data_IF_597008751662
#
_entry.id   IF_597008751662
#
_cell.length_a   1.000
_cell.length_b   1.000
_cell.length_c   1.000
_cell.angle_alpha   90.00
_cell.angle_beta   90.00
_cell.angle_gamma   90.00
#
_symmetry.space_group_name_H-M   'P 1'
#
loop_
_entity.id
_entity.type
_entity.pdbx_description
1 polymer ?
#
# COMPACT_ATOMS: atom_id res chain seq x y z
N UNK A 1 -10.24 93.39 -80.41
CA UNK A 1 -11.44 92.21 -79.81
C UNK A 1 -11.40 91.33 -78.68
N UNK A 2 -12.26 91.69 -77.78
CA UNK A 2 -12.08 90.96 -75.97
C UNK A 2 -13.33 90.31 -76.26
N UNK A 3 -13.34 88.86 -76.47
CA UNK A 3 -14.90 87.90 -75.76
C UNK A 3 -14.53 87.35 -74.64
N UNK A 4 -15.50 88.25 -73.46
CA UNK A 4 -15.72 87.87 -72.20
C UNK A 4 -16.50 86.49 -72.43
N UNK A 5 -16.38 85.41 -71.75
CA UNK A 5 -16.40 84.15 -71.02
C UNK A 5 -17.36 84.63 -69.73
N UNK A 6 -18.76 84.58 -69.60
CA UNK A 6 -19.48 84.37 -68.73
C UNK A 6 -19.20 82.94 -68.33
N UNK A 7 -18.88 82.61 -66.99
CA UNK A 7 -19.02 81.61 -66.34
C UNK A 7 -20.39 81.29 -65.62
N UNK A 8 -21.46 80.71 -65.83
CA UNK A 8 -22.26 80.30 -65.10
C UNK A 8 -22.15 79.02 -63.55
N UNK A 9 -21.80 79.72 -62.69
CA UNK A 9 -21.96 78.49 -61.59
C UNK A 9 -23.44 77.87 -61.35
N UNK A 10 -23.44 76.68 -61.42
CA UNK A 10 -24.56 75.55 -60.98
C UNK A 10 -23.98 75.10 -60.00
N UNK A 11 -24.66 75.77 -58.72
CA UNK A 11 -24.48 74.92 -57.00
C UNK A 11 -25.36 73.64 -57.55
N UNK A 12 -24.63 72.50 -57.51
CA UNK A 12 -25.29 71.17 -57.35
C UNK A 12 -25.90 70.75 -55.88
N UNK A 13 -26.98 70.86 -55.16
CA UNK A 13 -27.28 70.33 -53.70
C UNK A 13 -27.18 69.17 -53.67
N UNK A 14 -26.17 68.21 -53.34
CA UNK A 14 -26.26 67.49 -53.26
C UNK A 14 -26.96 66.59 -52.08
N UNK A 15 -27.97 66.44 -51.53
CA UNK A 15 -28.84 65.58 -50.84
C UNK A 15 -27.96 64.14 -50.53
N UNK A 16 -27.31 63.98 -49.79
CA UNK A 16 -27.10 63.20 -49.25
C UNK A 16 -27.96 62.39 -48.54
N UNK A 17 -28.74 61.47 -48.47
CA UNK A 17 -29.75 60.82 -48.18
C UNK A 17 -28.51 59.55 -46.91
N UNK A 18 -28.79 59.92 -45.89
CA UNK A 18 -27.69 58.51 -44.99
C UNK A 18 -29.16 57.87 -44.87
N UNK A 19 -29.46 56.47 -45.59
CA UNK A 19 -29.35 55.27 -45.12
C UNK A 19 -29.33 54.55 -43.64
N UNK A 20 -29.62 55.05 -42.98
CA UNK A 20 -29.40 54.63 -41.62
C UNK A 20 -29.53 52.86 -42.07
N UNK A 21 -29.18 52.03 -42.64
CA UNK A 21 -28.90 50.44 -42.51
C UNK A 21 -29.54 49.92 -40.70
N UNK A 22 -30.84 49.98 -40.51
CA UNK A 22 -31.20 49.58 -39.76
C UNK A 22 -29.95 47.89 -39.18
N UNK A 23 -29.16 48.22 -38.57
CA UNK A 23 -28.16 47.29 -38.34
C UNK A 23 -29.16 46.41 -37.11
N UNK A 24 -29.87 44.86 -37.23
CA UNK A 24 -30.65 44.14 -36.46
C UNK A 24 -29.32 43.63 -35.34
N UNK A 25 -29.78 44.32 -33.87
CA UNK A 25 -29.41 43.66 -32.91
C UNK A 25 -29.04 42.32 -32.82
N UNK A 26 -27.73 41.76 -32.12
CA UNK A 26 -27.31 40.88 -32.33
C UNK A 26 -27.30 39.78 -31.27
N UNK A 27 -27.87 38.69 -31.30
CA UNK A 27 -27.42 38.06 -30.23
C UNK A 27 -27.05 36.91 -30.29
N UNK A 28 -25.98 36.18 -28.87
CA UNK A 28 -25.50 35.24 -29.19
C UNK A 28 -25.68 34.53 -27.90
N UNK A 29 -24.96 33.31 -28.03
CA UNK A 29 -25.08 32.82 -26.21
C UNK A 29 -23.40 31.89 -25.97
N UNK A 30 -23.44 32.40 -24.41
CA UNK A 30 -22.02 32.22 -24.36
C UNK A 30 -21.93 30.91 -22.53
N UNK A 31 -21.54 30.25 -22.65
CA UNK A 31 -21.15 29.70 -21.26
C UNK A 31 -19.92 29.46 -21.17
N UNK A 32 -19.16 28.97 -19.62
CA UNK A 32 -18.03 28.45 -19.07
C UNK A 32 -17.18 27.92 -19.72
N UNK A 33 -17.75 26.94 -20.10
CA UNK A 33 -16.95 25.24 -20.52
C UNK A 33 -18.35 24.91 -21.33
N UNK A 34 -18.05 23.77 -22.36
CA UNK A 34 -18.59 22.65 -23.00
C UNK A 34 -18.26 21.62 -22.57
N UNK A 35 -17.78 20.86 -21.31
CA UNK A 35 -17.36 20.07 -21.19
C UNK A 35 -17.41 19.90 -19.50
N UNK A 36 -18.22 18.68 -18.63
CA UNK A 36 -19.01 18.94 -17.16
C UNK A 36 -18.68 17.49 -16.78
N UNK A 37 -18.17 17.07 -15.68
CA UNK A 37 -18.03 15.98 -15.19
C UNK A 37 -19.62 15.56 -14.47
N UNK A 38 -20.33 14.60 -14.83
CA UNK A 38 -21.85 14.27 -14.47
C UNK A 38 -22.38 14.83 -12.82
N UNK A 39 -21.34 14.26 -12.50
CA UNK A 39 -21.07 14.64 -10.37
C UNK A 39 -20.88 16.44 -10.41
N UNK A 40 -20.83 17.15 -10.93
CA UNK A 40 -19.99 18.28 -11.20
C UNK A 40 -21.69 19.06 -9.85
N UNK A 41 -21.08 18.96 -8.51
CA UNK A 41 -21.79 19.71 -8.00
C UNK A 41 -22.49 21.21 -7.89
N UNK A 42 -21.93 22.43 -8.84
CA UNK A 42 -22.53 23.45 -9.36
C UNK A 42 -23.11 23.91 -9.83
N UNK A 43 -24.30 25.03 -10.29
CA UNK A 43 -24.97 24.98 -11.43
C UNK A 43 -23.94 25.89 -12.73
N UNK A 44 -23.79 25.45 -13.74
CA UNK A 44 -23.71 26.00 -15.22
C UNK A 44 -24.46 27.63 -15.77
N UNK A 45 -24.37 28.23 -15.66
CA UNK A 45 -24.85 29.79 -16.22
C UNK A 45 -24.67 29.67 -17.94
N UNK A 46 -25.73 30.01 -18.25
CA UNK A 46 -25.98 29.59 -19.75
C UNK A 46 -26.65 31.54 -19.82
N UNK A 47 -26.01 32.05 -20.30
CA UNK A 47 -25.90 33.64 -20.43
C UNK A 47 -26.26 34.03 -22.16
N UNK A 48 -27.05 34.92 -22.33
CA UNK A 48 -27.61 35.23 -23.68
C UNK A 48 -27.50 36.73 -24.17
N UNK A 49 -26.45 37.32 -24.47
CA UNK A 49 -26.24 38.67 -24.99
C UNK A 49 -26.54 38.98 -26.30
N UNK A 50 -27.09 40.49 -25.80
CA UNK A 50 -27.43 41.58 -26.91
C UNK A 50 -26.47 43.03 -27.31
N UNK A 51 -26.30 43.12 -28.66
CA UNK A 51 -24.97 43.95 -28.77
C UNK A 51 -24.86 45.05 -28.57
N UNK A 52 -26.56 45.62 -28.12
CA UNK A 52 -26.87 46.70 -28.08
C UNK A 52 -27.89 46.38 -26.99
N UNK A 53 -28.21 47.49 -25.66
CA UNK A 53 -29.10 47.37 -24.85
C UNK A 53 -30.54 47.26 -25.23
N UNK A 54 -31.54 46.47 -24.61
CA UNK A 54 -32.64 46.06 -25.43
C UNK A 54 -33.53 47.38 -25.16
N UNK A 55 -34.39 47.57 -25.84
CA UNK A 55 -35.48 48.71 -25.82
C UNK A 55 -36.63 48.24 -25.41
N UNK A 56 -37.18 47.25 -25.30
CA UNK A 56 -38.16 46.29 -24.55
C UNK A 56 -37.80 44.89 -24.52
N UNK A 57 -38.70 44.44 -23.27
CA UNK A 57 -38.07 43.08 -23.21
C UNK A 57 -37.77 42.27 -23.34
N UNK A 58 -36.62 41.57 -24.20
CA UNK A 58 -36.44 40.34 -25.14
C UNK A 58 -36.31 38.77 -24.73
N UNK A 59 -37.70 38.18 -24.94
CA UNK A 59 -37.96 37.01 -24.08
C UNK A 59 -37.40 35.52 -25.84
N UNK A 60 -36.31 35.03 -25.32
CA UNK A 60 -35.42 33.81 -26.09
C UNK A 60 -36.11 32.86 -25.49
N UNK A 61 -36.95 31.82 -26.49
CA UNK A 61 -37.18 30.30 -26.12
C UNK A 61 -36.16 29.88 -26.33
N UNK A 62 -35.70 28.97 -25.13
CA UNK A 62 -34.51 27.85 -24.86
C UNK A 62 -35.37 26.62 -25.48
N UNK A 63 -34.47 25.55 -26.41
CA UNK A 63 -34.75 24.56 -27.06
C UNK A 63 -33.88 23.42 -26.33
N UNK A 64 -34.12 22.36 -25.46
CA UNK A 64 -32.88 21.27 -25.42
C UNK A 64 -33.09 20.52 -26.19
N UNK A 65 -31.98 19.63 -26.72
CA UNK A 65 -31.99 18.27 -27.39
C UNK A 65 -31.00 17.52 -27.21
N UNK A 66 -30.36 16.44 -27.80
CA UNK A 66 -29.44 15.94 -27.49
C UNK A 66 -29.61 14.52 -27.18
N UNK A 67 -28.70 13.62 -26.47
CA UNK A 67 -28.39 12.73 -25.84
C UNK A 67 -28.96 12.28 -24.31
N UNK A 68 -28.61 13.29 -23.89
CA UNK A 68 -28.94 14.13 -22.03
C UNK A 68 -30.37 13.86 -22.30
N UNK A 69 -30.69 13.34 -21.13
CA UNK A 69 -32.68 13.51 -21.10
C UNK A 69 -32.62 14.61 -19.85
N UNK A 70 -33.85 15.75 -20.10
CA UNK A 70 -34.26 16.46 -19.11
C UNK A 70 -34.70 15.95 -18.09
N UNK A 71 -34.69 16.06 -16.95
CA UNK A 71 -34.99 15.87 -15.29
C UNK A 71 -34.54 14.35 -15.36
N UNK A 72 -33.65 13.62 -16.26
CA UNK A 72 -32.94 12.90 -15.72
C UNK A 72 -31.18 13.33 -15.45
N UNK A 73 -30.90 13.26 -16.34
CA UNK A 73 -29.14 13.52 -16.70
C UNK A 73 -28.85 15.01 -16.12
N UNK A 74 -29.79 15.76 -16.79
CA UNK A 74 -29.69 17.26 -16.09
C UNK A 74 -31.12 18.24 -15.90
N UNK A 75 -31.23 19.20 -15.81
CA UNK A 75 -32.40 20.32 -15.52
C UNK A 75 -31.68 21.50 -15.36
N UNK A 76 -32.66 22.67 -15.89
CA UNK A 76 -32.79 23.94 -16.47
C UNK A 76 -33.39 24.78 -15.54
N UNK A 77 -33.40 25.82 -14.84
CA UNK A 77 -34.33 26.91 -13.99
C UNK A 77 -35.27 27.15 -15.06
N UNK A 78 -35.07 27.60 -16.28
CA UNK A 78 -36.23 28.00 -17.29
C UNK A 78 -36.05 27.63 -18.56
N UNK A 79 -37.58 27.54 -19.34
CA UNK A 79 -37.73 27.34 -20.57
C UNK A 79 -37.40 28.01 -21.94
N UNK A 80 -36.99 29.69 -21.21
CA UNK A 80 -36.79 30.86 -21.63
C UNK A 80 -36.14 31.71 -21.06
N UNK A 81 -34.74 32.59 -21.64
CA UNK A 81 -33.90 33.32 -21.07
C UNK A 81 -34.63 35.14 -21.38
N UNK A 82 -34.66 35.67 -20.41
CA UNK A 82 -35.45 37.54 -20.85
C UNK A 82 -34.15 38.40 -20.49
N UNK A 83 -34.08 39.23 -21.45
CA UNK A 83 -32.96 40.18 -21.61
C UNK A 83 -34.16 41.35 -20.95
N UNK A 84 -34.18 42.27 -19.66
CA UNK A 84 -34.97 42.98 -19.61
C UNK A 84 -34.71 44.20 -20.56
N UNK A 85 -35.33 45.11 -20.58
CA UNK A 85 -35.51 46.83 -20.85
C UNK A 85 -34.47 47.24 -20.68
N UNK A 86 -33.55 47.84 -20.98
CA UNK A 86 -32.09 48.96 -20.58
C UNK A 86 -30.76 47.75 -20.29
N UNK A 87 -30.89 46.61 -20.37
CA UNK A 87 -29.93 45.08 -20.23
C UNK A 87 -29.60 44.92 -21.45
N UNK A 88 -28.59 44.08 -21.41
CA UNK A 88 -27.44 43.65 -22.24
C UNK A 88 -27.45 42.38 -22.41
N UNK A 89 -28.16 41.70 -21.35
CA UNK A 89 -27.36 40.23 -20.96
C UNK A 89 -29.04 39.54 -20.26
N UNK A 90 -29.51 38.21 -20.33
CA UNK A 90 -29.89 37.36 -19.92
C UNK A 90 -29.57 36.47 -19.61
N UNK A 91 -29.77 35.36 -18.82
CA UNK A 91 -29.42 34.42 -18.35
C UNK A 91 -30.31 33.39 -17.70
N UNK A 92 -30.30 31.45 -17.64
CA UNK A 92 -30.65 30.73 -16.98
C UNK A 92 -29.47 29.96 -16.98
N UNK A 93 -29.59 28.89 -15.92
CA UNK A 93 -28.83 27.94 -14.81
C UNK A 93 -29.42 26.44 -15.42
N UNK A 94 -28.05 25.75 -15.72
CA UNK A 94 -28.10 23.90 -15.75
C UNK A 94 -27.63 23.39 -14.57
N UNK A 95 -28.16 21.86 -14.06
CA UNK A 95 -27.62 21.47 -12.84
C UNK A 95 -27.66 20.48 -13.58
N UNK A 96 -26.66 19.98 -13.72
CA UNK A 96 -26.71 17.90 -13.82
C UNK A 96 -26.72 17.16 -12.54
N UNK A 97 -27.53 16.24 -13.14
CA UNK A 97 -28.21 15.08 -12.43
C UNK A 97 -27.26 14.01 -12.22
N UNK A 98 -26.11 13.43 -10.92
CA UNK A 98 -25.55 13.01 -10.34
C UNK A 98 -26.28 10.95 -10.61
N UNK A 99 -26.00 10.37 -11.02
CA UNK A 99 -26.98 8.92 -10.71
C UNK A 99 -25.36 8.12 -9.95
N UNK A 100 -25.78 6.44 -10.76
CA UNK A 100 -24.58 5.32 -10.69
C UNK A 100 -24.94 4.09 -11.83
N UNK A 101 -25.31 5.60 -13.21
CA UNK A 101 -25.60 4.11 -14.03
C UNK A 101 -24.81 4.33 -15.15
N UNK A 102 -23.60 3.73 -15.51
CA UNK A 102 -22.48 3.72 -16.44
C UNK A 102 -23.64 3.92 -17.91
N UNK A 103 -23.65 5.02 -18.42
CA UNK A 103 -24.23 5.47 -19.71
C UNK A 103 -23.63 6.00 -20.71
N UNK A 104 -22.52 6.30 -20.55
CA UNK A 104 -21.29 7.04 -21.32
C UNK A 104 -21.38 8.33 -21.44
N UNK A 105 -20.33 9.20 -22.10
CA UNK A 105 -20.42 10.40 -22.29
C UNK A 105 -21.94 10.54 -22.92
N UNK A 106 -22.48 12.09 -22.64
CA UNK A 106 -23.75 12.30 -23.10
C UNK A 106 -23.97 13.97 -23.65
N UNK A 107 -24.85 14.21 -24.38
CA UNK A 107 -24.69 16.06 -24.60
C UNK A 107 -26.13 16.46 -24.43
N UNK A 108 -25.66 17.55 -24.67
CA UNK A 108 -27.12 18.78 -24.20
C UNK A 108 -26.95 19.54 -25.53
N UNK A 109 -28.12 19.39 -25.91
CA UNK A 109 -27.82 21.00 -27.48
C UNK A 109 -28.85 21.71 -27.30
N UNK A 110 -28.38 22.92 -27.05
CA UNK A 110 -28.96 24.29 -26.61
C UNK A 110 -29.19 25.27 -28.00
N UNK A 111 -30.07 25.62 -28.19
CA UNK A 111 -30.97 26.27 -29.27
C UNK A 111 -31.71 27.07 -28.55
N UNK A 112 -31.60 28.84 -29.16
CA UNK A 112 -32.32 29.73 -29.03
C UNK A 112 -32.95 30.14 -30.42
N UNK A 113 -34.32 30.75 -29.45
CA UNK A 113 -35.28 31.46 -30.91
C UNK A 113 -36.32 32.24 -30.06
N UNK A 114 -36.55 33.52 -30.94
CA UNK A 114 -37.42 34.46 -30.39
C UNK A 114 -38.19 34.79 -31.99
N UNK A 115 -39.31 35.62 -31.43
CA UNK A 115 -40.48 36.10 -32.08
C UNK A 115 -39.83 37.27 -32.95
N UNK A 116 -38.85 38.22 -32.17
CA UNK A 116 -38.34 39.23 -32.70
C UNK A 116 -37.80 39.29 -33.94
N UNK A 117 -36.60 40.40 -34.38
CA UNK A 117 -36.16 40.73 -35.66
C UNK A 117 -34.52 40.48 -34.87
N UNK A 118 -33.92 39.68 -34.88
CA UNK A 118 -32.92 39.41 -34.49
C UNK A 118 -32.02 38.99 -35.61
N UNK A 119 -30.56 39.55 -35.15
CA UNK A 119 -29.28 38.60 -36.16
C UNK A 119 -28.51 37.36 -35.01
N UNK A 120 -29.54 36.13 -35.36
CA UNK A 120 -28.62 34.98 -34.20
C UNK A 120 -27.27 34.70 -35.01
N UNK A 121 -26.15 35.06 -33.82
CA UNK A 121 -24.85 34.71 -34.24
C UNK A 121 -24.76 33.68 -33.06
N UNK A 122 -23.74 32.40 -33.28
CA UNK A 122 -23.56 31.25 -32.10
C UNK A 122 -24.46 31.32 -31.41
N UNK A 123 -25.60 30.92 -31.72
CA UNK A 123 -27.08 30.57 -30.90
C UNK A 123 -27.21 28.97 -30.41
N UNK A 124 -25.99 28.34 -30.93
CA UNK A 124 -25.85 27.11 -30.63
C UNK A 124 -24.88 26.63 -29.78
N UNK A 125 -25.13 26.12 -28.50
CA UNK A 125 -24.61 25.54 -27.90
C UNK A 125 -24.31 23.59 -27.95
N UNK A 126 -23.38 23.13 -27.80
CA UNK A 126 -23.33 21.67 -27.48
C UNK A 126 -22.66 21.38 -26.07
N UNK A 127 -23.10 20.59 -25.20
CA UNK A 127 -22.30 20.58 -23.62
C UNK A 127 -22.26 18.93 -23.36
N UNK A 128 -21.27 18.65 -23.25
CA UNK A 128 -20.71 17.18 -23.04
C UNK A 128 -20.71 17.12 -21.64
N UNK A 129 -21.94 16.16 -21.19
CA UNK A 129 -21.33 15.48 -19.78
C UNK A 129 -20.80 14.27 -19.80
N UNK A 130 -19.59 14.08 -19.11
CA UNK A 130 -18.70 13.15 -18.84
C UNK A 130 -19.44 12.10 -17.98
N UNK A 131 -19.62 10.72 -18.38
CA UNK A 131 -19.97 9.90 -17.53
C UNK A 131 -18.88 9.63 -16.37
N UNK A 132 -19.00 9.36 -15.55
CA UNK A 132 -17.61 8.94 -14.05
C UNK A 132 -18.37 7.78 -13.49
N UNK A 133 -19.02 6.63 -13.99
CA UNK A 133 -19.74 5.89 -13.31
C UNK A 133 -19.31 4.71 -14.64
N UNK A 134 -18.02 4.49 -14.54
CA UNK A 134 -17.30 3.20 -15.12
C UNK A 134 -18.27 2.10 -14.68
N UNK A 135 -18.31 1.03 -15.38
CA UNK A 135 -18.47 -0.07 -15.46
C UNK A 135 -17.59 -1.22 -16.33
N UNK A 136 -16.51 -1.56 -15.63
CA UNK A 136 -15.26 -1.77 -16.47
C UNK A 136 -15.69 -3.21 -17.42
N UNK A 137 -16.26 -4.33 -16.48
CA UNK A 137 -16.75 -5.49 -16.96
C UNK A 137 -17.55 -6.25 -16.96
N UNK A 138 -18.87 -5.35 -17.23
CA UNK A 138 -20.24 -5.25 -17.66
C UNK A 138 -21.36 -5.88 -16.92
N UNK A 139 -21.01 -6.10 -15.53
CA UNK A 139 -21.93 -6.76 -15.09
C UNK A 139 -23.53 -5.88 -14.43
N UNK A 140 -23.38 -4.83 -14.49
CA UNK A 140 -24.56 -3.69 -14.14
C UNK A 140 -23.93 -3.12 -12.93
N UNK A 141 -22.90 -3.05 -12.05
CA UNK A 141 -22.61 -2.65 -11.09
C UNK A 141 -21.57 -1.75 -11.35
N UNK A 142 -21.29 -0.01 -11.14
CA UNK A 142 -20.51 0.83 -11.72
C UNK A 142 -19.10 -0.27 -10.15
N UNK A 143 -18.16 0.37 -11.07
CA UNK A 143 -16.69 -0.04 -10.18
C UNK A 143 -16.52 0.62 -8.91
N UNK A 144 -17.05 1.67 -8.63
CA UNK A 144 -16.81 2.11 -7.08
C UNK A 144 -17.82 1.43 -6.05
N UNK A 145 -18.67 0.43 -6.63
CA UNK A 145 -19.90 -0.04 -6.02
C UNK A 145 -19.47 -1.58 -5.58
N UNK A 146 -18.20 -2.17 -7.11
CA UNK A 146 -18.17 -3.38 -7.50
C UNK A 146 -16.68 -3.50 -6.83
N UNK A 147 -16.79 -4.48 -5.95
CA UNK A 147 -15.88 -5.61 -5.15
C UNK A 147 -14.56 -5.96 -5.93
N UNK A 148 -15.17 -6.45 -7.38
CA UNK A 148 -14.19 -6.83 -8.48
C UNK A 148 -14.23 -6.64 -9.64
N UNK A 149 -14.30 -5.15 -9.86
CA UNK A 149 -14.20 -4.08 -11.40
C UNK A 149 -13.67 -4.76 -12.56
N UNK A 150 -12.95 -5.91 -12.56
CA UNK A 150 -12.27 -6.59 -13.18
C UNK A 150 -12.68 -7.31 -14.14
N UNK A 151 -14.00 -8.33 -13.25
CA UNK A 151 -14.10 -9.99 -12.94
C UNK A 151 -15.82 -9.83 -12.32
N UNK A 152 -16.68 -10.03 -13.75
CA UNK A 152 -18.27 -9.69 -13.60
C UNK A 152 -18.70 -10.82 -12.70
N UNK A 153 -19.67 -10.24 -12.00
CA UNK A 153 -20.51 -11.36 -10.88
C UNK A 153 -21.68 -10.61 -10.48
N UNK A 154 -22.46 -11.72 -9.58
CA UNK A 154 -23.67 -11.05 -9.17
C UNK A 154 -23.57 -9.51 -8.12
N UNK A 155 -25.15 -9.31 -8.16
CA UNK A 155 -24.64 -8.18 -6.89
C UNK A 155 -25.03 -8.91 -5.63
N UNK A 156 -25.41 -9.97 -5.63
CA UNK A 156 -25.38 -10.76 -4.06
C UNK A 156 -23.74 -11.06 -3.88
N UNK A 157 -22.56 -11.08 -5.23
CA UNK A 157 -21.40 -11.08 -4.24
C UNK A 157 -20.86 -9.92 -4.17
N UNK A 158 -21.67 -8.93 -4.70
CA UNK A 158 -21.09 -7.39 -4.49
C UNK A 158 -19.94 -7.09 -6.27
N UNK A 159 -20.59 -7.56 -7.09
CA UNK A 159 -19.71 -7.49 -8.50
C UNK A 159 -18.28 -8.66 -8.24
N UNK A 160 -18.67 -9.73 -7.52
CA UNK A 160 -17.27 -10.44 -7.69
C UNK A 160 -18.25 -11.94 -8.30
N UNK A 161 -17.60 -12.50 -9.01
CA UNK A 161 -17.72 -14.05 -9.51
C UNK A 161 -17.88 -14.93 -8.44
N UNK A 162 -18.54 -15.91 -8.51
CA UNK A 162 -18.02 -17.24 -7.64
C UNK A 162 -17.08 -18.73 -9.09
N UNK A 163 -15.77 -18.47 -8.65
CA UNK A 163 -15.32 -18.97 -9.72
C UNK A 163 -15.16 -20.67 -9.92
N UNK A 164 -14.78 -21.03 -8.85
CA UNK A 164 -15.01 -22.25 -8.77
C UNK A 164 -16.65 -23.16 -8.39
N UNK A 165 -17.56 -22.33 -8.32
CA UNK A 165 -18.16 -22.74 -7.87
C UNK A 165 -18.99 -23.32 -6.36
N UNK A 166 -18.31 -23.10 -5.48
CA UNK A 166 -18.71 -23.67 -3.94
C UNK A 166 -19.59 -22.98 -3.29
N UNK A 167 -20.34 -21.52 -3.69
CA UNK A 167 -20.89 -21.11 -2.99
C UNK A 167 -20.12 -19.85 -2.35
N UNK A 168 -19.21 -19.07 -2.24
CA UNK A 168 -18.55 -18.63 -1.58
C UNK A 168 -17.75 -17.48 -3.03
N UNK A 169 -18.02 -16.08 -2.71
CA UNK A 169 -17.87 -15.00 -3.80
C UNK A 169 -16.17 -14.92 -3.58
N UNK A 170 -15.57 -14.89 -4.82
CA UNK A 170 -13.82 -14.65 -5.16
C UNK A 170 -13.32 -13.66 -4.21
N UNK A 171 -14.30 -12.80 -3.57
CA UNK A 171 -13.65 -11.71 -2.46
C UNK A 171 -13.50 -12.05 -1.65
N UNK A 172 -14.16 -13.50 -0.93
CA UNK A 172 -14.17 -13.93 0.46
C UNK A 172 -13.92 -15.34 0.67
N UNK A 173 -13.58 -15.34 -0.92
CA UNK A 173 -13.01 -17.34 -1.26
C UNK A 173 -11.15 -16.74 -0.98
N UNK A 174 -10.72 -17.51 -0.07
CA UNK A 174 -9.36 -17.77 -0.22
C UNK A 174 -8.84 -18.56 -1.04
N UNK A 175 -9.23 -19.44 -1.49
CA UNK A 175 -8.81 -20.69 -2.75
C UNK A 175 -10.07 -20.44 -4.01
N UNK A 176 -10.23 -19.10 -4.87
CA UNK A 176 -11.05 -18.45 -5.48
C UNK A 176 -10.69 -19.99 -6.80
N UNK A 177 -10.19 -20.65 -7.01
CA UNK A 177 -10.15 -21.78 -8.02
C UNK A 177 -10.11 -23.02 -7.78
N UNK A 178 -10.64 -23.64 -6.79
CA UNK A 178 -10.16 -24.61 -5.76
C UNK A 178 -11.85 -25.32 -4.95
N UNK A 179 -12.66 -25.23 -5.17
CA UNK A 179 -14.28 -25.90 -4.64
C UNK A 179 -13.49 -26.32 -3.08
N UNK A 180 -14.27 -25.21 -2.28
CA UNK A 180 -13.95 -26.01 -0.29
C UNK A 180 -15.21 -25.05 0.32
N UNK A 181 -15.27 -26.02 1.72
CA UNK A 181 -16.14 -25.51 2.34
C UNK A 181 -16.30 -23.89 3.04
N UNK A 182 -17.12 -23.43 3.28
CA UNK A 182 -17.35 -22.04 4.26
C UNK A 182 -16.35 -21.89 5.12
N UNK A 183 -16.54 -23.64 6.16
CA UNK A 183 -15.93 -23.20 7.58
C UNK A 183 -14.37 -23.25 6.97
N UNK A 184 -14.24 -23.53 6.06
CA UNK A 184 -12.42 -23.38 5.39
C UNK A 184 -12.18 -22.06 4.46
N UNK A 185 -13.09 -20.80 4.96
CA UNK A 185 -13.00 -19.78 4.05
C UNK A 185 -13.17 -19.97 2.26
N UNK A 186 -13.63 -20.93 1.91
CA UNK A 186 -13.55 -21.50 0.44
C UNK A 186 -12.21 -22.60 -0.26
N UNK A 187 -11.49 -22.88 0.54
CA UNK A 187 -10.76 -23.37 0.38
C UNK A 187 -10.88 -25.16 0.68
N UNK A 188 -10.21 -26.34 -0.24
CA UNK A 188 -10.69 -27.53 -0.15
C UNK A 188 -9.94 -28.16 1.28
N UNK A 189 -10.67 -29.18 2.16
CA UNK A 189 -9.92 -29.56 3.35
C UNK A 189 -9.35 -30.35 2.84
N UNK A 190 -8.06 -29.91 2.73
CA UNK A 190 -6.86 -31.22 2.29
C UNK A 190 -5.48 -30.51 3.02
N UNK A 191 -4.91 -31.83 3.75
CA UNK A 191 -3.98 -32.11 4.50
C UNK A 191 -3.00 -33.37 4.29
N UNK A 192 -2.07 -33.00 3.31
CA UNK A 192 -1.78 -33.93 2.20
C UNK A 192 -0.25 -34.52 2.99
N UNK A 193 0.09 -34.20 4.35
CA UNK A 193 0.96 -34.63 4.96
C UNK A 193 0.81 -35.29 6.66
N UNK A 194 -0.60 -34.50 6.86
CA UNK A 194 -1.56 -35.08 7.92
C UNK A 194 -1.16 -34.89 9.30
N UNK A 195 -0.63 -33.32 9.34
CA UNK A 195 0.21 -32.92 10.42
C UNK A 195 -1.16 -31.90 11.40
N UNK A 196 -2.32 -31.59 10.86
CA UNK A 196 -3.18 -30.71 10.85
C UNK A 196 -3.15 -29.55 10.62
N UNK A 197 -2.29 -29.31 9.87
CA UNK A 197 -2.53 -27.81 8.93
C UNK A 197 -3.20 -28.15 7.94
N UNK A 198 -4.12 -27.57 7.04
CA UNK A 198 -4.69 -27.46 5.70
C UNK A 198 -3.81 -27.10 5.64
N UNK A 199 -3.65 -27.60 3.91
CA UNK A 199 -2.76 -27.31 2.49
C UNK A 199 -2.89 -25.92 2.30
N UNK A 200 -3.99 -25.23 2.35
CA UNK A 200 -4.49 -24.06 2.19
C UNK A 200 -3.76 -23.05 3.09
N UNK A 201 -3.48 -22.93 4.36
CA UNK A 201 -3.13 -22.13 5.34
C UNK A 201 -1.23 -22.83 5.89
N UNK A 202 -0.88 -24.05 5.11
CA UNK A 202 0.50 -24.65 5.32
C UNK A 202 1.21 -24.01 4.61
N UNK A 203 2.43 -23.45 4.89
CA UNK A 203 3.68 -23.10 4.23
C UNK A 203 4.71 -24.32 3.69
N UNK A 204 4.79 -25.22 4.36
CA UNK A 204 5.25 -26.97 3.73
C UNK A 204 3.84 -27.86 3.59
N UNK A 205 3.46 -27.86 2.47
CA UNK A 205 1.98 -28.56 2.54
C UNK A 205 2.60 -30.59 2.32
N UNK A 206 3.24 -30.89 2.33
CA UNK A 206 4.40 -31.86 2.07
C UNK A 206 5.43 -32.46 3.44
N UNK A 207 5.35 -31.62 4.23
CA UNK A 207 6.56 -31.64 5.13
C UNK A 207 5.87 -31.31 6.49
N UNK A 208 5.62 -32.72 7.41
CA UNK A 208 4.89 -32.20 8.45
C UNK A 208 5.39 -31.70 9.62
N UNK A 209 4.76 -30.41 10.02
CA UNK A 209 4.90 -29.54 10.91
C UNK A 209 4.01 -29.16 12.14
N UNK A 210 4.29 -28.30 13.18
CA UNK A 210 3.59 -27.71 14.08
C UNK A 210 2.73 -26.61 13.45
N UNK A 211 1.53 -26.53 13.66
CA UNK A 211 0.99 -24.79 13.45
C UNK A 211 1.38 -24.02 13.76
N UNK A 212 2.24 -23.69 14.96
CA UNK A 212 2.56 -22.65 14.84
C UNK A 212 3.78 -21.83 14.30
N UNK A 213 4.20 -22.78 13.24
CA UNK A 213 5.22 -22.74 11.98
C UNK A 213 4.53 -22.78 10.53
N UNK A 214 3.05 -22.79 10.32
CA UNK A 214 2.28 -22.88 9.62
C UNK A 214 2.39 -23.93 8.81
N UNK A 215 2.70 -24.96 9.33
CA UNK A 215 2.86 -26.44 8.87
C UNK A 215 4.40 -26.63 8.83
N UNK A 216 5.17 -25.73 8.52
CA UNK A 216 6.57 -26.01 8.39
C UNK A 216 7.17 -26.64 9.68
N UNK A 217 8.55 -27.97 9.10
CA UNK A 217 9.16 -28.88 10.11
C UNK A 217 9.88 -27.63 11.16
N UNK A 218 9.72 -27.31 12.63
CA UNK A 218 10.12 -26.79 13.52
C UNK A 218 11.98 -26.51 13.26
N UNK A 219 12.50 -25.51 12.79
CA UNK A 219 13.92 -25.20 12.87
C UNK A 219 14.37 -26.07 14.12
N UNK A 220 15.53 -26.61 12.84
CA UNK A 220 16.39 -28.05 13.70
C UNK A 220 18.22 -26.96 14.25
N UNK A 221 17.82 -26.03 15.35
CA UNK A 221 18.82 -24.95 15.84
C UNK A 221 18.62 -25.38 17.73
N UNK A 222 19.38 -25.21 17.96
CA UNK A 222 19.70 -24.69 19.38
C UNK A 222 21.04 -24.12 19.89
N UNK A 223 20.84 -23.96 21.36
CA UNK A 223 21.61 -23.07 21.97
C UNK A 223 22.61 -24.29 22.76
N UNK A 224 23.88 -24.49 22.26
CA UNK A 224 25.42 -25.12 22.98
C UNK A 224 26.27 -24.56 24.17
N UNK A 225 26.32 -23.23 23.65
CA UNK A 225 27.00 -22.47 25.06
C UNK A 225 26.30 -21.36 25.03
N UNK A 226 26.68 -21.06 26.44
CA UNK A 226 26.16 -19.43 27.47
C UNK A 226 27.06 -18.92 27.84
N UNK A 227 27.49 -17.79 28.08
CA UNK A 227 28.37 -17.05 29.09
C UNK A 227 28.17 -15.33 29.38
N UNK A 228 27.10 -15.58 30.50
CA UNK A 228 26.39 -14.51 30.69
C UNK A 228 27.14 -13.39 31.62
N UNK A 229 28.30 -14.07 32.36
CA UNK A 229 29.09 -13.67 33.71
C UNK A 229 30.65 -14.09 33.40
N UNK A 230 31.44 -13.48 32.44
CA UNK A 230 32.56 -13.39 32.34
C UNK A 230 33.56 -13.01 33.61
N UNK A 231 34.58 -13.85 33.18
CA UNK A 231 35.45 -13.45 34.70
C UNK A 231 36.08 -12.48 34.56
N UNK A 232 35.94 -11.29 35.58
CA UNK A 232 36.50 -9.82 35.77
C UNK A 232 37.86 -9.98 36.45
N UNK A 233 38.49 -11.00 36.07
CA UNK A 233 39.99 -11.29 36.53
C UNK A 233 40.94 -11.32 35.56
N UNK A 234 41.46 -10.05 35.15
CA UNK A 234 42.41 -9.69 34.07
C UNK A 234 41.89 -9.95 32.69
N UNK A 235 42.60 -10.89 31.95
CA UNK A 235 42.04 -11.37 30.45
C UNK A 235 41.41 -12.47 30.45
N UNK A 236 40.79 -13.20 31.40
CA UNK A 236 40.55 -14.61 31.59
C UNK A 236 38.79 -14.39 31.17
N UNK A 237 38.31 -13.39 31.33
CA UNK A 237 37.15 -13.46 30.68
C UNK A 237 36.68 -12.54 29.25
N UNK A 238 38.17 -12.49 28.41
CA UNK A 238 37.91 -11.87 27.51
C UNK A 238 37.60 -12.95 26.03
N UNK A 239 36.80 -13.47 26.30
CA UNK A 239 35.77 -14.43 25.50
C UNK A 239 35.78 -14.43 23.55
N UNK A 240 36.05 -13.06 23.76
CA UNK A 240 36.06 -12.50 22.36
C UNK A 240 37.40 -12.41 21.86
N UNK A 241 38.05 -12.11 22.42
CA UNK A 241 39.70 -12.70 22.26
C UNK A 241 39.96 -11.17 21.54
N UNK A 242 39.59 -10.06 22.07
CA UNK A 242 39.75 -8.52 21.40
C UNK A 242 41.34 -8.25 22.17
N UNK A 243 41.78 -8.51 23.56
CA UNK A 243 42.55 -8.29 24.20
C UNK A 243 42.10 -7.31 25.49
N UNK A 244 41.31 -6.95 25.71
CA UNK A 244 40.54 -6.40 26.62
C UNK A 244 39.15 -7.43 27.06
N UNK A 245 39.05 -7.12 28.20
CA UNK A 245 37.75 -7.73 29.40
C UNK A 245 36.87 -6.51 29.18
N UNK A 246 35.69 -6.53 28.79
CA UNK A 246 34.69 -5.71 28.67
C UNK A 246 33.57 -6.75 29.18
N UNK A 247 32.24 -6.33 30.41
CA UNK A 247 31.60 -8.01 30.35
C UNK A 247 30.63 -8.06 29.54
N UNK A 248 29.91 -6.71 28.97
CA UNK A 248 28.74 -7.38 28.12
C UNK A 248 29.07 -7.12 26.61
N UNK A 249 30.68 -7.26 26.41
CA UNK A 249 31.57 -7.53 25.21
C UNK A 249 31.97 -8.77 24.83
N UNK A 250 32.01 -9.77 26.04
CA UNK A 250 32.53 -10.95 26.30
C UNK A 250 31.36 -11.73 26.39
N UNK A 251 30.23 -11.28 27.05
CA UNK A 251 29.15 -12.51 26.85
C UNK A 251 29.10 -12.83 25.51
N UNK A 252 28.62 -14.19 25.60
CA UNK A 252 28.35 -14.70 24.27
C UNK A 252 26.71 -15.52 24.31
N UNK A 253 26.48 -16.19 23.00
CA UNK A 253 25.62 -17.20 22.91
C UNK A 253 25.92 -18.19 21.84
N UNK A 254 26.19 -19.10 22.13
CA UNK A 254 26.18 -20.14 20.65
C UNK A 254 25.34 -20.91 20.18
N UNK A 255 25.01 -20.89 19.02
CA UNK A 255 23.98 -21.71 18.02
C UNK A 255 24.61 -22.38 17.36
N UNK A 256 24.03 -24.23 17.80
CA UNK A 256 24.24 -24.80 16.60
C UNK A 256 23.09 -25.38 15.81
N UNK A 257 23.45 -25.73 14.35
CA UNK A 257 22.07 -26.36 13.42
C UNK A 257 22.62 -27.77 13.47
N UNK A 258 21.62 -28.62 13.98
CA UNK A 258 21.33 -30.27 13.76
C UNK A 258 20.81 -30.49 12.41
N UNK A 259 20.09 -29.25 11.65
CA UNK A 259 19.48 -30.06 10.52
C UNK A 259 19.89 -29.47 9.06
N UNK A 260 19.33 -29.15 8.19
CA UNK A 260 19.96 -28.49 6.25
C UNK A 260 20.44 -27.26 7.00
N UNK A 261 20.78 -26.51 6.28
CA UNK A 261 21.29 -25.49 5.95
C UNK A 261 20.36 -24.23 6.61
N UNK A 262 20.44 -23.80 7.26
CA UNK A 262 19.42 -22.64 8.34
C UNK A 262 19.68 -21.39 7.91
N UNK A 263 18.60 -20.57 7.12
CA UNK A 263 18.46 -19.14 6.87
C UNK A 263 17.92 -18.68 7.59
N UNK A 264 18.25 -17.89 8.66
CA UNK A 264 18.40 -17.28 9.94
C UNK A 264 18.04 -16.15 9.54
N UNK A 265 18.44 -14.90 8.38
CA UNK A 265 18.17 -13.86 7.85
C UNK A 265 17.28 -12.82 8.67
N UNK A 266 17.59 -12.05 9.32
CA UNK A 266 16.41 -10.92 9.66
C UNK A 266 15.31 -11.51 11.03
N UNK A 267 16.11 -12.97 11.71
CA UNK A 267 15.97 -13.04 12.85
C UNK A 267 16.35 -12.91 13.95
N UNK A 268 15.66 -12.42 15.20
CA UNK A 268 15.75 -11.47 16.03
C UNK A 268 16.33 -12.49 17.78
N UNK A 269 17.31 -11.68 18.34
CA UNK A 269 17.64 -12.32 19.49
C UNK A 269 17.16 -11.00 20.75
N UNK A 270 16.07 -11.35 21.74
CA UNK A 270 15.71 -10.44 22.74
C UNK A 270 16.44 -11.26 24.32
N UNK A 271 16.52 -10.16 25.01
CA UNK A 271 16.59 -10.37 26.48
C UNK A 271 15.09 -10.19 27.07
N UNK A 272 14.78 -9.60 28.21
CA UNK A 272 13.46 -9.94 29.37
C UNK A 272 13.64 -8.20 28.73
N UNK A 273 13.97 -7.31 28.14
CA UNK A 273 14.18 -5.97 28.26
C UNK A 273 13.73 -5.64 26.99
N UNK A 274 14.68 -5.92 26.23
CA UNK A 274 15.00 -5.20 24.73
C UNK A 274 14.83 -6.74 23.32
N UNK A 275 15.24 -5.85 22.21
CA UNK A 275 15.86 -6.85 20.73
C UNK A 275 16.97 -6.36 20.82
N UNK A 276 17.85 -7.32 20.98
CA UNK A 276 19.67 -7.31 21.48
C UNK A 276 20.15 -7.74 20.07
N UNK A 277 19.84 -8.33 18.98
CA UNK A 277 20.47 -8.04 17.95
C UNK A 277 19.59 -8.98 16.67
N UNK A 278 19.61 -8.40 15.21
CA UNK A 278 19.29 -8.85 14.22
C UNK A 278 20.01 -9.45 13.53
N UNK A 279 19.79 -10.79 12.89
CA UNK A 279 20.64 -11.28 12.15
C UNK A 279 21.02 -10.75 10.51
N UNK A 280 22.09 -9.59 10.22
CA UNK A 280 21.88 -9.75 8.98
C UNK A 280 21.75 -10.19 7.80
N UNK A 281 21.21 -10.22 6.79
CA UNK A 281 20.81 -10.28 5.71
C UNK A 281 21.92 -11.31 5.31
N UNK A 282 21.79 -12.96 4.72
CA UNK A 282 22.91 -13.55 4.54
C UNK A 282 23.27 -14.36 5.31
N UNK A 283 22.82 -14.53 6.96
CA UNK A 283 23.12 -15.32 7.78
C UNK A 283 22.72 -16.64 7.45
N UNK A 284 23.23 -17.72 7.11
CA UNK A 284 23.15 -18.92 6.71
C UNK A 284 24.31 -20.24 7.61
N UNK A 285 23.33 -20.35 8.71
CA UNK A 285 24.06 -21.19 9.20
C UNK A 285 23.74 -23.06 8.87
N UNK A 286 25.21 -23.77 8.03
CA UNK A 286 25.18 -24.71 7.74
C UNK A 286 25.07 -25.72 8.28
N UNK A 287 24.08 -26.38 7.82
CA UNK A 287 24.22 -28.04 8.50
C UNK A 287 25.62 -28.78 9.29
N UNK A 288 25.25 -28.73 10.42
CA UNK A 288 26.13 -29.12 11.52
C UNK A 288 27.17 -27.96 11.88
N UNK A 289 26.79 -26.98 11.42
CA UNK A 289 27.76 -25.75 11.66
C UNK A 289 27.26 -24.64 12.89
N UNK A 290 28.12 -23.77 13.15
CA UNK A 290 27.95 -23.31 14.24
C UNK A 290 28.05 -21.60 14.42
N UNK A 291 27.37 -20.80 15.23
CA UNK A 291 27.59 -19.11 15.02
C UNK A 291 27.50 -19.09 16.46
N UNK A 292 28.35 -17.98 16.42
CA UNK A 292 28.34 -17.67 17.95
C UNK A 292 28.33 -15.77 18.14
N UNK A 293 27.54 -15.29 18.50
CA UNK A 293 26.81 -13.83 18.89
C UNK A 293 27.22 -13.35 20.54
N UNK A 294 28.43 -12.79 20.41
CA UNK A 294 28.83 -11.71 21.35
C UNK A 294 28.08 -10.60 21.23
N UNK A 295 27.90 -10.24 22.63
CA UNK A 295 28.01 -9.05 23.05
C UNK A 295 28.13 -7.97 22.60
N UNK A 296 29.37 -7.84 22.00
CA UNK A 296 30.21 -6.41 21.44
C UNK A 296 31.97 -6.65 20.79
N UNK A 297 32.64 -5.88 21.19
CA UNK A 297 33.81 -5.67 20.93
C UNK A 297 34.54 -6.04 19.16
N UNK A 298 35.40 -6.59 19.22
CA UNK A 298 36.13 -6.67 17.94
C UNK A 298 36.45 -8.15 18.26
N UNK A 299 35.84 -9.28 17.90
CA UNK A 299 36.25 -10.63 18.03
C UNK A 299 37.07 -11.48 17.17
N UNK A 300 38.46 -11.56 17.94
CA UNK A 300 39.90 -11.87 17.02
C UNK A 300 40.04 -13.49 17.43
N UNK A 301 39.96 -14.07 16.82
CA UNK A 301 40.31 -15.42 16.94
C UNK A 301 39.45 -16.45 15.48
N UNK A 302 39.76 -17.64 15.95
CA UNK A 302 39.54 -18.80 14.61
C UNK A 302 37.36 -19.30 14.88
N UNK A 303 37.40 -18.92 16.33
CA UNK A 303 36.32 -19.83 16.95
C UNK A 303 36.09 -21.11 16.59
N UNK A 304 36.70 -21.82 15.86
CA UNK A 304 36.43 -23.56 15.35
C UNK A 304 36.32 -23.20 13.59
N UNK A 305 35.65 -21.93 13.18
CA UNK A 305 35.37 -21.60 12.05
C UNK A 305 33.79 -21.55 11.89
N UNK A 306 33.41 -21.34 13.50
CA UNK A 306 32.10 -20.94 13.53
C UNK A 306 31.57 -18.84 12.54
N UNK A 307 30.40 -18.66 12.53
CA UNK A 307 30.09 -17.78 11.71
C UNK A 307 30.58 -16.80 13.58
N UNK A 308 30.49 -15.84 13.26
CA UNK A 308 30.97 -14.57 14.32
C UNK A 308 29.94 -13.44 14.07
N UNK A 309 29.38 -12.86 15.32
CA UNK A 309 28.50 -11.78 14.72
C UNK A 309 28.70 -11.34 16.14
N UNK A 310 28.40 -9.81 16.34
CA UNK A 310 28.18 -8.92 17.95
C UNK A 310 26.89 -8.71 17.70
N UNK A 311 26.56 -7.86 18.90
CA UNK A 311 25.25 -7.74 18.96
C UNK A 311 25.14 -5.96 18.31
N UNK A 312 23.65 -5.67 17.86
CA UNK A 312 23.72 -4.89 16.99
C UNK A 312 21.93 -4.03 17.41
N UNK A 313 21.90 -4.54 18.72
CA UNK A 313 20.52 -4.09 18.56
C UNK A 313 20.57 -3.18 19.72
N UNK A 314 19.49 -2.90 20.69
CA UNK A 314 19.59 -2.20 22.11
C UNK A 314 20.78 -1.99 22.71
N UNK A 315 21.23 -0.91 22.78
CA UNK A 315 22.76 -0.76 23.36
C UNK A 315 23.78 -1.21 23.17
N UNK A 316 24.09 -1.89 21.64
CA UNK A 316 25.06 -3.04 21.39
C UNK A 316 25.16 -4.32 22.01
N UNK A 317 24.61 -4.63 22.94
CA UNK A 317 25.08 -5.45 23.53
C UNK A 317 23.92 -6.59 23.87
N UNK A 318 24.52 -7.91 24.41
CA UNK A 318 23.61 -8.99 24.44
C UNK A 318 22.66 -8.54 25.91
N UNK A 319 23.71 -7.97 27.02
CA UNK A 319 23.57 -7.69 28.60
C UNK A 319 22.54 -8.67 29.06
N UNK A 320 22.88 -9.42 29.61
CA UNK A 320 22.54 -10.72 29.82
C UNK A 320 22.68 -10.31 31.78
N UNK A 321 21.16 -10.79 32.06
CA UNK A 321 21.48 -10.48 33.48
C UNK A 321 21.63 -11.42 34.73
N UNK A 322 23.20 -11.45 35.34
CA UNK A 322 23.74 -12.28 36.33
C UNK A 322 22.66 -12.84 37.18
N UNK A 323 21.35 -12.60 37.39
CA UNK A 323 20.54 -13.06 38.47
C UNK A 323 19.57 -13.54 37.88
N UNK A 324 19.15 -14.05 36.46
CA UNK A 324 18.21 -14.25 35.97
C UNK A 324 17.84 -13.67 34.50
N UNK A 325 17.69 -13.80 33.59
CA UNK A 325 17.51 -13.08 32.62
C UNK A 325 16.61 -14.44 31.71
N UNK A 326 15.80 -14.44 30.48
CA UNK A 326 15.61 -14.68 29.51
C UNK A 326 16.31 -14.26 28.22
N UNK A 327 17.00 -15.26 27.53
CA UNK A 327 17.17 -15.18 26.06
C UNK A 327 16.39 -15.90 24.96
N UNK A 328 15.46 -15.28 24.75
CA UNK A 328 14.33 -15.56 23.23
C UNK A 328 15.23 -15.17 22.10
N UNK A 329 14.77 -16.06 21.34
CA UNK A 329 15.09 -16.08 19.26
C UNK A 329 13.93 -16.10 18.65
N UNK A 330 13.80 -15.06 18.29
CA UNK A 330 12.53 -15.05 17.14
C UNK A 330 12.81 -15.25 15.49
N UNK A 331 11.76 -15.81 15.42
CA UNK A 331 12.05 -16.16 13.44
C UNK A 331 11.48 -14.69 13.07
N UNK A 332 11.52 -14.37 11.46
CA UNK A 332 11.02 -12.80 10.73
C UNK A 332 9.26 -13.20 11.20
N UNK A 333 8.58 -14.15 11.62
CA UNK A 333 7.16 -13.78 11.60
C UNK A 333 7.06 -13.65 13.39
N UNK A 334 7.85 -13.45 14.26
CA UNK A 334 7.89 -12.96 15.40
C UNK A 334 7.72 -14.20 16.46
N UNK A 335 7.88 -15.68 15.69
CA UNK A 335 7.05 -16.83 16.14
C UNK A 335 8.28 -16.94 17.15
N UNK A 336 8.69 -17.60 18.90
CA UNK A 336 9.52 -17.81 19.47
C UNK A 336 9.96 -19.30 18.87
N UNK A 337 11.42 -19.33 18.78
CA UNK A 337 12.09 -20.46 17.83
C UNK A 337 12.73 -21.34 19.23
N UNK A 338 13.36 -20.63 20.16
CA UNK A 338 14.64 -20.55 20.79
C UNK A 338 14.14 -19.71 22.65
N UNK A 339 14.31 -20.48 23.12
CA UNK A 339 14.24 -19.72 24.80
C UNK A 339 15.11 -20.39 25.59
N UNK A 340 16.30 -19.47 26.16
CA UNK A 340 17.25 -19.90 27.03
C UNK A 340 16.77 -19.26 28.49
N UNK A 341 16.23 -20.30 29.53
CA UNK A 341 16.25 -19.38 30.82
C UNK A 341 17.48 -19.66 31.91
N UNK A 342 17.89 -17.99 32.36
CA UNK A 342 19.33 -17.83 33.00
C UNK A 342 19.15 -18.62 34.52
N UNK A 343 17.63 -18.38 34.78
CA UNK A 343 17.64 -18.14 36.11
C UNK A 343 18.00 -19.57 37.39
N UNK A 344 17.54 -20.74 36.54
CA UNK A 344 18.17 -22.16 36.93
C UNK A 344 19.84 -22.39 37.16
N UNK A 345 20.65 -21.38 36.69
CA UNK A 345 22.07 -21.89 36.28
C UNK A 345 22.74 -20.14 36.80
N UNK A 346 21.97 -19.15 37.48
CA UNK A 346 22.41 -17.86 37.90
C UNK A 346 23.66 -18.18 39.26
N UNK A 347 24.39 -17.42 39.66
CA UNK A 347 24.95 -17.58 40.79
C UNK A 347 26.71 -16.67 40.78
N UNK A 348 26.69 -16.43 39.17
CA UNK A 348 28.29 -16.06 38.81
C UNK A 348 29.14 -16.65 39.04
N UNK A 349 29.16 -18.06 37.82
CA UNK A 349 30.38 -18.84 37.57
C UNK A 349 31.29 -18.33 37.14
N UNK A 350 31.50 -17.11 36.62
CA UNK A 350 32.64 -16.82 35.83
C UNK A 350 33.44 -17.53 35.34
N UNK A 351 32.39 -18.24 34.35
CA UNK A 351 32.71 -19.55 33.35
C UNK A 351 31.23 -19.40 32.71
N UNK A 352 31.28 -20.08 31.21
CA UNK A 352 30.23 -20.13 30.53
C UNK A 352 29.22 -21.52 31.14
N UNK A 353 27.81 -21.51 30.96
CA UNK A 353 27.21 -22.94 30.83
C UNK A 353 27.37 -23.85 29.30
N UNK A 354 27.80 -25.18 29.17
CA UNK A 354 27.83 -25.68 28.05
C UNK A 354 27.08 -27.31 28.20
N UNK A 355 26.90 -27.53 26.68
CA UNK A 355 25.95 -28.97 26.86
C UNK A 355 26.92 -29.74 26.99
N UNK A 356 26.93 -30.82 27.76
CA UNK A 356 27.60 -31.85 28.03
C UNK A 356 27.13 -33.21 28.15
N UNK A 357 26.92 -34.16 26.87
CA UNK A 357 27.85 -33.60 25.87
C UNK A 357 27.38 -32.59 24.83
N UNK A 358 28.55 -31.69 24.09
CA UNK A 358 28.20 -31.00 23.41
C UNK A 358 26.64 -31.00 22.74
N UNK A 359 25.76 -30.30 22.07
CA UNK A 359 24.52 -30.57 21.22
C UNK A 359 23.62 -31.40 22.07
N UNK A 360 24.10 -32.25 22.78
CA UNK A 360 22.50 -33.39 22.95
C UNK A 360 22.76 -33.36 24.57
N UNK A 361 23.36 -33.13 25.52
CA UNK A 361 23.25 -32.71 26.87
C UNK A 361 22.34 -31.70 27.66
N UNK A 362 22.81 -32.00 28.96
CA UNK A 362 21.74 -31.33 29.55
C UNK A 362 23.33 -29.65 30.08
N UNK A 363 23.17 -28.55 30.31
CA UNK A 363 24.04 -27.41 30.56
C UNK A 363 24.69 -28.11 32.26
N UNK A 364 26.19 -27.57 31.98
CA UNK A 364 26.91 -27.75 32.59
C UNK A 364 27.60 -26.35 33.15
N UNK A 365 28.37 -26.59 34.21
CA UNK A 365 29.77 -24.98 33.96
C UNK A 365 30.57 -25.85 32.95
N UNK A 366 30.97 -24.75 32.71
CA UNK A 366 32.51 -25.47 31.96
C UNK A 366 33.76 -26.36 31.97
N UNK A 367 34.35 -24.88 33.30
CA UNK A 367 35.56 -25.65 33.64
C UNK A 367 35.42 -26.86 34.78
N UNK A 368 33.97 -27.48 35.17
CA UNK A 368 34.07 -28.57 35.83
C UNK A 368 33.83 -29.53 34.80
N UNK A 369 33.76 -29.08 33.73
CA UNK A 369 34.11 -30.70 32.58
C UNK A 369 35.32 -30.65 32.47
N UNK A 370 35.73 -33.00 32.65
CA UNK A 370 36.99 -32.89 32.26
C UNK A 370 37.67 -32.69 31.05
N UNK A 371 37.48 -32.57 30.13
CA UNK A 371 37.61 -32.51 28.99
C UNK A 371 37.70 -30.89 28.33
N UNK A 372 36.88 -30.31 29.03
CA UNK A 372 37.83 -28.69 28.93
C UNK A 372 38.92 -28.22 29.76
N UNK A 373 39.60 -28.94 30.42
CA UNK A 373 41.01 -29.08 30.75
C UNK A 373 40.97 -27.74 31.54
N UNK A 374 39.97 -27.36 32.47
CA UNK A 374 40.15 -25.69 33.45
C UNK A 374 39.35 -25.11 32.67
N UNK A 375 39.58 -24.64 31.10
CA UNK A 375 38.93 -23.74 30.18
C UNK A 375 37.71 -23.16 30.92
N UNK A 376 37.37 -22.10 30.36
CA UNK A 376 36.39 -21.27 31.56
C UNK A 376 35.33 -20.90 30.39
N UNK A 377 35.76 -21.20 28.98
CA UNK A 377 34.53 -21.20 27.84
C UNK A 377 35.11 -21.63 26.61
N UNK A 378 34.57 -22.06 25.35
CA UNK A 378 34.91 -22.78 24.18
C UNK A 378 34.62 -22.01 22.89
N UNK A 379 34.15 -20.63 23.04
CA UNK A 379 33.06 -20.11 22.09
C UNK A 379 33.28 -20.82 20.22
N UNK A 380 32.53 -21.13 19.18
CA UNK A 380 32.78 -21.84 18.17
C UNK A 380 33.68 -23.07 18.55
N UNK A 381 33.84 -24.11 19.49
CA UNK A 381 34.16 -24.79 19.63
C UNK A 381 33.77 -26.11 20.49
N UNK A 382 33.86 -27.33 20.67
CA UNK A 382 33.27 -28.23 21.40
C UNK A 382 34.07 -28.26 22.94
N UNK A 383 33.52 -28.31 24.09
CA UNK A 383 34.06 -28.66 25.19
C UNK A 383 35.51 -28.96 25.31
N UNK A 384 35.92 -29.58 24.64
CA UNK A 384 37.32 -30.12 24.44
C UNK A 384 38.25 -29.25 23.35
N UNK A 385 37.78 -28.33 23.13
CA UNK A 385 38.11 -27.73 21.84
C UNK A 385 38.56 -27.99 20.48
N UNK A 386 38.18 -29.07 20.55
CA UNK A 386 37.69 -29.70 18.96
C UNK A 386 36.46 -28.71 18.05
N UNK A 387 36.63 -28.66 16.91
CA UNK A 387 35.93 -27.99 16.00
C UNK A 387 34.77 -28.86 15.74
N UNK A 388 33.29 -28.50 15.59
CA UNK A 388 32.13 -29.31 15.44
C UNK A 388 32.74 -30.02 13.46
N UNK A 389 33.29 -29.31 12.86
CA UNK A 389 33.08 -30.13 11.75
C UNK A 389 34.53 -30.14 11.51
#
# INVERSE_FOLDING_TARGET
MRFQLFYILATFFIISSCDTEDILPAITLDVSDLQFDENYEDTIQITASINVPADEDVNLIVLTSGSATLDEDYSISSSSITIFEGSSSGSIFITFLDDFESEGNENIEINISSSGNFLFLNTQLSITIIDDDFDTDGDGIVDVNDSCPEAAGPIEGLGCPDTDGDGIYDNEDQCPDEPGDVENSGCPIVDADGDGVLDGFDDCPNEPGPAQYNGCPSPKILINEVLYDPWNSGLNGDANGDGQYVQDEDEFIEFYNYGSDLDISGWSVHDSEAERHIFPQGTVIPTGGVLVLFGGGTPTGTFGGAIVQTANGFENAINMNNGGDFVTVYDVNEISVLTFDIEPLSGNPNESYTRNPDITGEFEQHAGIPEANGALFSPGTRVDGSNFN
#
